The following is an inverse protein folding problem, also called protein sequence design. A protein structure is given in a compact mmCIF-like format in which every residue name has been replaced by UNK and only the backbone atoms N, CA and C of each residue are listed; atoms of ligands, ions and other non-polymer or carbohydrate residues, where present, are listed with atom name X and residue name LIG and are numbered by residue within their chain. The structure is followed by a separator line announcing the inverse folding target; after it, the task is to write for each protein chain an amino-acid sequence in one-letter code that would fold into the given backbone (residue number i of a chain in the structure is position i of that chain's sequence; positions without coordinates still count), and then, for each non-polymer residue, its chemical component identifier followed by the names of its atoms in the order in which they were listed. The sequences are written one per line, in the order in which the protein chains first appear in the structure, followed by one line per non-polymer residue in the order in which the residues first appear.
data_IF_277589434809
#
_entry.id   IF_277589434809
#
_cell.length_a   1.000
_cell.length_b   1.000
_cell.length_c   1.000
_cell.angle_alpha   90.00
_cell.angle_beta   90.00
_cell.angle_gamma   90.00
#
_symmetry.space_group_name_H-M   'P 1'
#
loop_
_entity.id
_entity.type
_entity.pdbx_description
1 polymer ?
#
# COMPACT_ATOMS: atom_id res chain seq x y z
N UNK A 1 10.13 0.68 0.60
CA UNK A 1 9.58 1.78 0.26
C UNK A 1 8.96 2.42 1.35
N UNK A 2 9.32 3.55 1.56
CA UNK A 2 8.48 4.55 2.64
C UNK A 2 7.64 4.86 1.40
N UNK A 3 6.62 5.37 2.18
CA UNK A 3 5.40 6.49 1.11
C UNK A 3 5.23 7.71 2.19
N UNK A 4 4.79 8.91 1.15
CA UNK A 4 4.68 10.15 1.91
C UNK A 4 3.29 10.08 1.57
N UNK A 5 2.50 10.41 2.58
CA UNK A 5 1.16 10.49 2.61
C UNK A 5 0.74 12.00 2.66
N UNK A 6 -0.04 12.69 2.06
CA UNK A 6 -0.32 14.46 1.91
C UNK A 6 -1.15 14.17 3.12
N UNK A 7 -0.95 15.15 4.02
CA UNK A 7 -1.61 15.59 5.21
C UNK A 7 -2.73 16.10 5.53
N UNK A 8 -4.11 16.54 4.61
CA UNK A 8 -5.01 16.75 3.88
C UNK A 8 -6.45 15.79 4.55
N UNK A 9 -5.59 14.27 4.41
CA UNK A 9 -6.89 13.73 4.78
C UNK A 9 -6.29 12.51 5.30
N UNK A 10 -4.99 12.60 6.29
CA UNK A 10 -4.39 11.66 7.05
C UNK A 10 -4.88 12.57 8.38
N UNK A 11 -4.85 11.69 9.42
CA UNK A 11 -4.88 12.11 10.83
C UNK A 11 -4.30 10.73 11.11
N UNK A 12 -3.31 11.58 12.03
CA UNK A 12 -2.14 10.57 13.10
C UNK A 12 -1.99 11.28 14.33
N UNK A 13 -2.36 10.30 15.01
CA UNK A 13 -2.04 10.10 16.98
C UNK A 13 -1.50 9.18 17.52
N UNK A 14 -0.33 10.24 18.57
CA UNK A 14 0.60 9.16 19.32
C UNK A 14 -0.45 9.45 20.56
N UNK A 15 -0.86 8.86 20.82
CA UNK A 15 -1.27 8.24 22.58
C UNK A 15 -0.47 7.59 23.30
N UNK A 16 -0.30 8.37 24.34
CA UNK A 16 0.52 7.28 25.57
C UNK A 16 0.67 7.67 26.63
N UNK A 17 1.10 7.00 27.77
CA UNK A 17 0.85 7.87 29.55
C UNK A 17 1.73 9.13 29.36
N UNK A 18 1.97 9.56 28.63
CA UNK A 18 2.21 11.20 28.21
C UNK A 18 1.44 12.09 27.31
N UNK A 19 0.40 11.90 27.56
CA UNK A 19 -0.86 12.19 26.85
C UNK A 19 -0.99 12.01 25.13
N UNK A 20 -2.00 12.47 24.81
CA UNK A 20 -2.34 12.46 23.30
C UNK A 20 -1.35 13.45 22.53
N UNK A 21 -0.65 13.15 21.44
CA UNK A 21 -0.69 14.32 20.36
C UNK A 21 -0.53 14.12 19.20
N UNK A 22 -1.41 15.16 18.37
CA UNK A 22 -1.38 14.84 17.24
C UNK A 22 -0.45 15.57 16.04
N UNK A 23 -0.56 14.27 15.15
CA UNK A 23 0.64 14.47 14.12
C UNK A 23 0.06 14.96 12.93
N UNK A 24 -0.98 14.95 12.76
CA UNK A 24 -1.97 14.99 11.20
C UNK A 24 -1.86 16.80 11.08
N UNK A 25 -3.01 17.45 10.09
CA UNK A 25 -2.97 18.61 9.48
C UNK A 25 -2.74 19.74 10.46
N UNK A 26 -1.45 20.60 10.51
CA UNK A 26 -2.04 21.56 11.45
C UNK A 26 -0.66 21.47 12.36
N UNK A 27 -0.46 20.60 12.80
CA UNK A 27 1.16 20.18 13.64
C UNK A 27 2.84 20.61 13.12
N UNK A 28 2.81 21.43 12.08
CA UNK A 28 3.98 22.01 11.33
C UNK A 28 4.95 21.14 10.99
N UNK A 29 4.18 19.87 10.12
CA UNK A 29 5.10 18.84 9.48
C UNK A 29 6.25 19.91 8.22
N UNK A 30 7.32 18.94 8.20
CA UNK A 30 7.97 19.15 7.29
C UNK A 30 7.42 18.66 5.82
N UNK A 31 8.00 19.06 4.32
CA UNK A 31 7.33 19.03 3.44
C UNK A 31 7.44 17.20 2.72
N UNK A 32 8.26 16.48 3.95
CA UNK A 32 8.07 15.59 3.73
C UNK A 32 7.23 13.88 4.15
N UNK A 33 5.91 14.66 5.04
CA UNK A 33 5.08 14.10 5.25
C UNK A 33 5.44 12.95 6.20
N UNK A 34 4.47 11.73 6.60
CA UNK A 34 4.20 10.77 7.59
C UNK A 34 4.48 9.24 6.36
N UNK A 35 5.84 8.40 6.80
CA UNK A 35 6.33 6.87 6.04
C UNK A 35 5.86 5.90 6.81
N UNK A 36 5.39 5.41 6.50
CA UNK A 36 5.28 3.67 7.04
C UNK A 36 6.15 2.71 6.26
N UNK A 37 7.25 2.11 7.03
CA UNK A 37 7.58 0.67 6.41
C UNK A 37 7.53 -0.06 7.16
N UNK A 38 7.33 -1.45 6.66
CA UNK A 38 7.53 -2.64 7.47
C UNK A 38 8.57 -3.25 7.45
N UNK A 39 8.98 -4.21 9.13
CA UNK A 39 10.13 -4.02 9.17
C UNK A 39 10.95 -5.77 8.50
N UNK A 40 9.96 -6.27 8.14
CA UNK A 40 10.58 -8.04 7.19
C UNK A 40 9.36 -7.83 6.80
N UNK A 41 9.19 -9.34 5.43
CA UNK A 41 8.09 -9.76 4.81
C UNK A 41 7.18 -10.37 6.15
N UNK A 42 6.09 -10.50 5.68
CA UNK A 42 4.52 -11.21 6.39
C UNK A 42 5.06 -12.85 6.22
N UNK A 43 5.31 -13.64 5.06
CA UNK A 43 5.64 -14.61 4.29
C UNK A 43 6.94 -14.75 3.54
N UNK A 44 7.49 -15.59 3.95
CA UNK A 44 9.02 -16.30 2.30
C UNK A 44 8.49 -18.03 2.12
N UNK A 45 8.52 -17.64 0.54
CA UNK A 45 8.62 -18.97 0.14
C UNK A 45 9.54 -19.62 -0.01
N UNK A 46 9.82 -20.93 0.15
CA UNK A 46 10.63 -21.36 -0.10
C UNK A 46 10.69 -22.65 -1.55
N UNK A 47 11.15 -23.08 -2.55
CA UNK A 47 10.56 -23.91 -3.10
C UNK A 47 11.55 -25.40 -2.56
N UNK A 48 11.12 -26.18 -2.27
CA UNK A 48 11.85 -27.60 -2.28
C UNK A 48 12.28 -27.82 -2.97
N UNK A 49 13.66 -28.98 -4.02
CA UNK A 49 13.71 -29.93 -4.79
C UNK A 49 12.83 -30.25 -5.22
N UNK A 50 11.59 -30.88 -4.97
CA UNK A 50 10.60 -31.51 -5.42
C UNK A 50 9.51 -30.85 -6.34
N UNK A 51 9.60 -29.42 -5.95
CA UNK A 51 8.76 -28.46 -6.28
C UNK A 51 7.62 -28.13 -5.84
N UNK A 52 7.85 -28.34 -4.11
CA UNK A 52 6.68 -28.42 -3.67
C UNK A 52 7.05 -26.81 -2.69
N UNK A 53 5.99 -26.42 -2.12
CA UNK A 53 6.51 -24.66 -1.56
C UNK A 53 6.27 -24.66 -0.30
N UNK A 54 6.99 -24.54 0.63
CA UNK A 54 7.17 -24.21 2.13
C UNK A 54 6.87 -22.97 2.21
N UNK A 55 6.10 -22.56 2.80
CA UNK A 55 6.18 -21.34 3.35
C UNK A 55 6.13 -21.23 4.64
N UNK A 56 6.68 -20.00 5.36
CA UNK A 56 7.41 -19.50 6.29
C UNK A 56 6.41 -18.11 6.93
N UNK A 57 5.60 -18.30 7.95
CA UNK A 57 4.84 -17.47 8.29
C UNK A 57 5.47 -16.77 9.13
N UNK A 58 5.93 -14.87 9.04
CA UNK A 58 6.63 -14.25 10.33
C UNK A 58 5.55 -13.82 11.02
N UNK A 59 5.68 -13.76 12.37
CA UNK A 59 4.46 -12.90 13.33
C UNK A 59 5.49 -11.87 13.37
N UNK A 60 6.45 -11.11 12.86
CA UNK A 60 6.83 -10.06 12.79
C UNK A 60 5.76 -8.80 12.43
N UNK A 61 5.54 -8.44 13.30
CA UNK A 61 4.92 -7.19 13.50
C UNK A 61 5.42 -5.82 13.43
N UNK A 62 6.76 -5.39 13.08
CA UNK A 62 7.51 -5.22 13.08
C UNK A 62 7.62 -3.61 12.01
N UNK A 63 7.24 -2.59 12.03
CA UNK A 63 7.45 -1.45 11.35
C UNK A 63 7.78 -0.45 12.29
N UNK A 64 8.79 0.67 11.15
CA UNK A 64 8.83 1.89 11.51
C UNK A 64 8.08 2.97 10.83
N UNK A 65 7.52 3.64 12.21
CA UNK A 65 6.21 4.91 11.23
C UNK A 65 7.84 6.54 11.65
N UNK A 66 8.18 7.23 10.07
CA UNK A 66 9.14 8.03 10.37
C UNK A 66 7.70 9.57 9.71
N UNK A 67 7.82 10.28 11.09
CA UNK A 67 7.15 11.75 10.97
C UNK A 67 7.99 12.95 10.82
N UNK A 68 8.47 13.68 9.72
CA UNK A 68 9.28 14.58 9.30
C UNK A 68 8.44 15.82 9.69
N UNK A 69 9.36 16.79 10.74
CA UNK A 69 8.38 17.45 11.43
C UNK A 69 9.52 18.83 11.32
N UNK A 70 9.19 19.96 11.56
CA UNK A 70 10.02 21.58 11.31
C UNK A 70 10.63 21.58 12.88
N UNK A 71 11.93 21.82 12.73
CA UNK A 71 12.34 22.17 14.08
C UNK A 71 11.87 23.29 15.30
N UNK A 72 11.03 24.27 14.37
CA UNK A 72 10.78 25.03 14.97
C UNK A 72 8.86 24.57 15.44
N UNK A 73 8.73 23.34 15.02
CA UNK A 73 7.18 22.93 15.40
C UNK A 73 6.93 22.90 16.89
N UNK A 74 5.46 23.32 17.36
CA UNK A 74 5.09 23.11 18.84
C UNK A 74 4.67 21.16 18.87
N UNK A 75 4.56 20.50 17.64
CA UNK A 75 4.29 19.51 18.24
C UNK A 75 5.70 18.55 18.20
N UNK A 76 6.69 18.99 17.71
CA UNK A 76 8.37 18.69 17.79
C UNK A 76 8.75 18.86 18.92
N UNK A 77 8.30 20.13 19.86
CA UNK A 77 8.50 20.59 21.02
C UNK A 77 7.50 19.26 21.89
N UNK A 78 6.68 19.19 21.59
CA UNK A 78 5.56 18.00 22.61
C UNK A 78 6.19 16.67 22.58
N UNK A 79 6.63 16.38 21.56
CA UNK A 79 6.92 14.93 21.72
C UNK A 79 8.72 15.02 22.04
N UNK A 80 9.46 15.66 21.79
CA UNK A 80 11.00 16.06 22.54
C UNK A 80 10.58 15.76 24.27
N UNK A 81 9.46 16.78 24.83
CA UNK A 81 9.31 16.67 26.16
C UNK A 81 8.83 15.14 26.43
N UNK A 82 7.70 14.45 25.67
CA UNK A 82 7.28 13.12 25.64
C UNK A 82 8.47 12.30 26.07
N UNK A 83 9.43 12.13 24.97
CA UNK A 83 10.80 11.54 25.18
C UNK A 83 11.03 11.80 26.33
N UNK A 84 11.44 13.02 26.70
CA UNK A 84 12.39 13.01 27.89
C UNK A 84 11.92 12.48 29.19
N UNK A 85 10.22 12.45 29.50
CA UNK A 85 9.45 12.14 30.19
C UNK A 85 9.73 10.78 30.67
N UNK A 86 9.36 9.74 29.41
CA UNK A 86 9.12 8.81 29.24
C UNK A 86 10.69 7.87 29.52
N UNK A 87 11.64 8.54 29.30
CA UNK A 87 13.24 7.86 29.27
C UNK A 87 13.41 7.45 30.81
N UNK A 88 12.88 8.62 31.64
CA UNK A 88 12.43 8.11 33.17
C UNK A 88 12.10 7.28 33.68
N UNK A 89 11.32 6.51 32.80
CA UNK A 89 10.72 5.46 33.66
C UNK A 89 10.81 4.20 32.81
N UNK A 90 11.31 2.72 32.81
CA UNK A 90 10.58 1.76 32.22
C UNK A 90 9.57 1.42 32.06
N UNK A 91 8.22 1.82 33.26
CA UNK A 91 7.14 1.93 33.11
C UNK A 91 6.22 2.31 32.34
N UNK A 92 6.73 3.22 31.70
CA UNK A 92 6.23 4.42 31.06
C UNK A 92 6.77 4.01 29.10
N UNK A 93 8.13 3.56 29.19
CA UNK A 93 9.11 3.52 28.33
C UNK A 93 7.81 2.36 26.82
N UNK A 94 8.02 2.71 25.62
CA UNK A 94 7.31 1.43 24.70
C UNK A 94 5.89 1.23 24.77
N UNK A 95 5.18 2.10 25.35
CA UNK A 95 3.68 2.37 26.18
C UNK A 95 2.68 2.57 24.81
N UNK A 96 3.32 3.95 24.05
CA UNK A 96 2.78 4.27 23.00
C UNK A 96 2.27 3.58 21.92
N UNK A 97 1.11 4.41 21.61
CA UNK A 97 0.39 3.32 20.32
C UNK A 97 0.10 4.85 19.51
N UNK A 98 0.73 4.39 18.33
CA UNK A 98 0.37 5.40 17.23
C UNK A 98 -0.61 4.97 15.88
N UNK A 99 -1.78 5.82 16.28
CA UNK A 99 -3.01 5.72 15.10
C UNK A 99 -2.92 6.37 13.83
N UNK A 100 -2.84 5.87 12.95
CA UNK A 100 -2.89 6.61 11.12
C UNK A 100 -4.01 6.84 10.98
N UNK A 101 -4.64 7.39 10.61
CA UNK A 101 -6.35 6.89 10.02
C UNK A 101 -6.31 8.10 8.67
N UNK A 102 -6.85 7.57 7.56
CA UNK A 102 -7.12 7.80 5.96
C UNK A 102 -8.48 8.49 6.46
N UNK A 103 -9.13 9.79 7.00
CA UNK A 103 -10.12 9.86 7.26
C UNK A 103 -11.67 10.60 6.33
N UNK A 104 -10.54 10.76 5.06
CA UNK A 104 -11.44 11.11 3.57
C UNK A 104 -10.91 10.75 2.58
N UNK A 105 -11.39 10.08 1.87
CA UNK A 105 -11.44 10.09 0.57
C UNK A 105 -12.42 11.39 -0.32
N UNK A 106 -11.70 11.72 -1.28
CA UNK A 106 -11.91 12.61 -2.27
C UNK A 106 -13.39 12.07 -2.59
N UNK A 107 -14.06 12.95 -3.19
CA UNK A 107 -15.31 12.16 -3.93
C UNK A 107 -15.00 11.20 -5.25
N UNK A 108 -14.27 11.09 -6.10
CA UNK A 108 -13.77 10.91 -6.98
C UNK A 108 -13.21 9.39 -6.68
N UNK A 109 -11.88 9.77 -5.65
CA UNK A 109 -11.32 8.12 -4.92
C UNK A 109 -12.71 7.48 -4.63
N UNK A 110 -13.13 7.77 -4.07
CA UNK A 110 -14.68 7.56 -3.33
C UNK A 110 -15.27 6.17 -4.23
N UNK A 111 -15.49 7.28 -5.07
CA UNK A 111 -16.42 7.03 -6.32
C UNK A 111 -15.94 5.36 -6.71
N UNK A 112 -14.15 5.79 -7.04
CA UNK A 112 -14.17 5.05 -8.24
C UNK A 112 -13.63 2.98 -7.01
N UNK A 113 -13.55 3.61 -5.75
CA UNK A 113 -13.14 2.58 -4.99
C UNK A 113 -14.65 1.67 -4.50
N UNK A 114 -15.68 2.86 -4.44
CA UNK A 114 -17.13 1.89 -4.35
C UNK A 114 -17.63 1.20 -5.56
N UNK A 115 -16.90 1.72 -7.13
CA UNK A 115 -17.35 1.05 -8.56
C UNK A 115 -16.89 0.01 -8.78
N UNK A 116 -15.39 -0.33 -7.99
CA UNK A 116 -14.35 -1.30 -8.44
C UNK A 116 -15.15 -2.30 -7.35
N UNK A 117 -15.35 -1.96 -6.07
CA UNK A 117 -16.01 -3.04 -5.02
C UNK A 117 -17.10 -3.70 -5.32
N UNK A 118 -17.97 -2.55 -6.37
CA UNK A 118 -19.31 -3.32 -6.79
C UNK A 118 -19.11 -4.61 -7.57
N UNK A 119 -17.57 -3.74 -8.77
CA UNK A 119 -17.80 -4.88 -10.39
C UNK A 119 -16.61 -6.41 -9.43
N UNK A 120 -16.31 -6.26 -8.48
CA UNK A 120 -15.86 -7.43 -7.97
C UNK A 120 -16.47 -8.18 -7.36
N UNK A 121 -17.47 -7.59 -6.52
CA UNK A 121 -18.55 -8.22 -6.00
C UNK A 121 -19.83 -8.98 -6.89
N UNK A 122 -19.47 -8.54 -7.47
CA UNK A 122 -20.78 -8.80 -9.13
C UNK A 122 -19.31 -10.12 -10.03
N UNK A 123 -18.19 -10.21 -10.20
CA UNK A 123 -17.86 -10.32 -10.65
C UNK A 123 -17.99 -12.22 -11.03
N UNK A 124 -18.00 -12.93 -12.04
CA UNK A 124 -18.63 -14.33 -11.87
C UNK A 124 -17.06 -15.56 -11.71
N UNK A 125 -15.86 -14.88 -11.21
CA UNK A 125 -14.84 -15.48 -10.72
C UNK A 125 -14.35 -16.47 -12.25
N UNK A 126 -14.59 -15.84 -13.09
CA UNK A 126 -14.06 -15.97 -14.29
C UNK A 126 -12.67 -15.25 -14.82
N UNK A 127 -11.74 -15.81 -15.55
CA UNK A 127 -9.97 -14.94 -15.86
C UNK A 127 -10.77 -13.73 -16.60
N UNK A 128 -11.59 -14.36 -17.75
CA UNK A 128 -11.53 -13.76 -19.44
C UNK A 128 -12.85 -12.43 -18.79
N UNK A 129 -13.72 -12.60 -17.80
CA UNK A 129 -14.77 -11.56 -17.30
C UNK A 129 -14.02 -10.81 -16.49
N UNK A 130 -13.18 -10.70 -15.55
CA UNK A 130 -12.97 -9.60 -14.84
C UNK A 130 -12.11 -8.35 -15.18
N UNK A 131 -10.95 -8.78 -16.31
CA UNK A 131 -10.13 -7.28 -17.11
C UNK A 131 -11.45 -6.09 -17.71
N UNK A 132 -12.15 -6.38 -18.47
CA UNK A 132 -13.13 -5.63 -18.71
C UNK A 132 -14.04 -4.64 -17.85
N UNK A 133 -14.56 -5.25 -16.36
CA UNK A 133 -15.00 -5.37 -15.78
C UNK A 133 -14.15 -4.22 -14.41
N UNK A 134 -12.78 -4.49 -14.27
CA UNK A 134 -11.74 -3.76 -13.75
C UNK A 134 -11.59 -2.25 -14.47
N UNK A 135 -11.52 -2.41 -16.04
CA UNK A 135 -11.34 -1.29 -17.00
C UNK A 135 -12.02 -0.49 -16.27
N UNK A 136 -13.54 -0.57 -16.76
CA UNK A 136 -14.92 0.51 -16.13
C UNK A 136 -14.98 0.93 -15.11
N UNK A 137 -14.35 -0.24 -13.94
CA UNK A 137 -14.44 0.54 -12.63
C UNK A 137 -13.37 1.56 -12.46
N UNK A 138 -12.19 1.38 -13.08
CA UNK A 138 -10.76 2.21 -12.61
C UNK A 138 -10.86 3.24 -13.75
N UNK A 139 -12.24 3.27 -14.88
CA UNK A 139 -11.92 4.53 -15.90
C UNK A 139 -11.60 5.83 -15.27
N UNK A 140 -11.09 6.79 -15.60
CA UNK A 140 -10.36 8.09 -15.51
C UNK A 140 -9.53 8.06 -14.23
N UNK A 141 -9.48 7.04 -13.44
CA UNK A 141 -8.69 6.81 -12.57
C UNK A 141 -6.95 6.84 -12.57
N UNK A 142 -6.54 7.09 -14.03
CA UNK A 142 -4.97 7.03 -14.41
C UNK A 142 -4.45 5.53 -14.04
N UNK A 143 -5.43 4.46 -13.78
CA UNK A 143 -4.54 2.94 -13.29
C UNK A 143 -5.70 2.58 -14.03
N UNK A 144 -4.67 0.90 -14.37
CA UNK A 144 -5.26 -0.64 -14.78
C UNK A 144 -4.93 -1.21 -14.33
N UNK A 145 -5.68 -2.36 -13.55
CA UNK A 145 -5.48 -3.57 -13.30
C UNK A 145 -5.55 -4.62 -14.21
N UNK A 146 -4.53 -5.42 -13.65
CA UNK A 146 -4.16 -6.94 -14.04
C UNK A 146 -3.98 -8.12 -12.90
N UNK A 147 -4.93 -9.09 -13.48
CA UNK A 147 -4.71 -10.36 -12.65
C UNK A 147 -3.65 -11.01 -13.20
N UNK A 148 -2.68 -11.49 -12.48
CA UNK A 148 -1.62 -12.57 -12.77
C UNK A 148 -1.73 -13.78 -12.31
N UNK A 149 -2.20 -15.19 -13.12
CA UNK A 149 -3.01 -16.61 -12.66
C UNK A 149 -1.45 -17.05 -12.32
N UNK A 150 -0.96 -17.32 -11.20
CA UNK A 150 0.43 -17.96 -10.79
C UNK A 150 0.33 -19.61 -11.41
N UNK A 151 -0.89 -20.09 -11.54
CA UNK A 151 -0.83 -21.51 -11.50
C UNK A 151 -0.57 -22.04 -10.32
N UNK A 152 -0.62 -21.53 -9.36
CA UNK A 152 -0.03 -22.23 -7.90
C UNK A 152 -0.94 -22.10 -7.10
N UNK A 153 -2.59 -21.53 -7.34
CA UNK A 153 -3.63 -21.71 -6.82
C UNK A 153 -3.72 -20.35 -6.14
N UNK A 154 -2.24 -19.32 -6.34
CA UNK A 154 -2.55 -17.93 -6.38
C UNK A 154 -2.74 -17.19 -7.24
N UNK A 155 -3.41 -15.78 -7.02
CA UNK A 155 -3.42 -14.64 -7.78
C UNK A 155 -2.67 -13.83 -7.67
N UNK A 156 -1.89 -13.11 -8.27
CA UNK A 156 -0.97 -11.65 -8.34
C UNK A 156 -1.75 -9.96 -8.73
N UNK A 157 -1.98 -9.51 -8.67
CA UNK A 157 -2.22 -7.97 -8.82
C UNK A 157 -1.30 -6.64 -9.37
N UNK A 158 -1.65 -6.98 -10.76
CA UNK A 158 -0.75 -5.69 -11.13
C UNK A 158 -1.75 -4.26 -11.67
N UNK A 159 -0.56 -3.27 -11.07
CA UNK A 159 -1.11 -2.33 -11.44
C UNK A 159 -0.41 -1.49 -12.23
N UNK A 160 -0.56 -1.13 -13.45
CA UNK A 160 -0.55 -0.14 -14.46
C UNK A 160 -0.58 1.24 -14.48
N UNK A 161 -0.04 2.64 -14.09
CA UNK A 161 -0.57 3.85 -14.07
C UNK A 161 -0.21 4.22 -16.18
N UNK A 162 -1.42 4.88 -16.77
CA UNK A 162 -1.78 5.22 -17.76
C UNK A 162 -0.03 5.94 -18.53
N UNK A 163 0.12 6.76 -17.72
CA UNK A 163 1.68 7.32 -17.78
C UNK A 163 2.62 7.04 -16.80
N UNK A 164 2.64 7.44 -15.50
CA UNK A 164 3.30 7.21 -14.45
C UNK A 164 2.73 6.93 -13.25
N UNK A 165 3.49 6.53 -12.14
CA UNK A 165 3.00 6.22 -10.86
C UNK A 165 2.76 7.38 -10.25
N UNK A 166 3.35 8.81 -10.71
CA UNK A 166 3.21 9.92 -9.99
C UNK A 166 2.35 10.37 -10.24
N UNK A 167 1.69 10.40 -11.22
CA UNK A 167 0.33 11.20 -11.66
C UNK A 167 -1.11 10.64 -11.02
N UNK A 168 -0.82 9.23 -10.23
CA UNK A 168 -1.83 8.47 -9.86
C UNK A 168 -2.00 9.21 -8.41
N UNK A 169 -3.42 9.63 -7.84
CA UNK A 169 -3.79 9.80 -6.81
C UNK A 169 -3.12 8.83 -5.70
N UNK A 170 -2.35 9.33 -4.58
CA UNK A 170 -1.83 9.00 -3.68
C UNK A 170 -3.01 8.42 -2.21
N UNK A 171 -4.54 9.11 -2.66
CA UNK A 171 -5.58 8.07 -1.71
C UNK A 171 -5.82 7.04 -2.60
N UNK A 172 -5.78 6.90 -3.90
CA UNK A 172 -6.08 5.68 -4.74
C UNK A 172 -5.32 4.49 -4.55
N UNK A 173 -3.68 4.93 -3.99
CA UNK A 173 -2.46 3.81 -4.10
C UNK A 173 -2.66 3.82 -2.72
N UNK A 174 -3.22 4.46 -1.85
CA UNK A 174 -3.22 4.15 -0.17
C UNK A 174 -4.37 2.98 -0.32
N UNK A 175 -5.36 3.45 -0.29
CA UNK A 175 -7.04 2.30 -1.00
C UNK A 175 -6.57 1.09 -0.96
N UNK A 176 -5.73 1.24 -2.51
CA UNK A 176 -5.06 -0.26 -2.61
C UNK A 176 -4.04 -1.18 -2.38
N UNK A 177 -3.11 -0.30 -1.15
CA UNK A 177 -2.20 -0.98 -0.92
C UNK A 177 -3.14 -1.31 1.19
N UNK A 178 -4.32 -0.38 1.20
CA UNK A 178 -5.24 -1.14 2.42
C UNK A 178 -6.25 -2.40 2.18
N UNK A 179 -5.87 -2.66 0.69
CA UNK A 179 -6.74 -3.89 0.33
C UNK A 179 -7.84 -3.63 -0.41
N UNK A 180 -8.15 -2.39 -0.39
CA UNK A 180 -9.87 -2.28 -0.68
C UNK A 180 -10.30 -2.52 -1.51
N UNK A 181 -9.29 -2.78 -2.71
CA UNK A 181 -9.53 -2.98 -4.22
C UNK A 181 -9.14 -4.50 -4.48
N UNK A 182 -8.87 -5.45 -3.47
CA UNK A 182 -7.94 -6.89 -3.48
C UNK A 182 -9.73 -7.79 -4.23
N UNK A 183 -9.11 -8.03 -4.88
CA UNK A 183 -9.98 -9.22 -5.80
C UNK A 183 -10.16 -10.82 -5.22
N UNK A 184 -10.78 -11.11 -4.69
CA UNK A 184 -11.23 -12.89 -4.21
C UNK A 184 -11.81 -13.40 -5.26
N UNK A 185 -11.47 -14.92 -5.84
CA UNK A 185 -11.86 -15.56 -6.75
C UNK A 185 -12.53 -16.62 -5.64
N UNK A 186 -13.95 -16.74 -5.81
CA UNK A 186 -14.45 -17.90 -4.91
C UNK A 186 -13.98 -19.46 -5.55
N UNK A 187 -14.04 -20.18 -4.06
CA UNK A 187 -13.52 -21.69 -4.59
C UNK A 187 -11.78 -21.44 -4.46
N UNK A 188 -10.79 -20.97 -4.24
CA UNK A 188 -9.69 -20.69 -4.59
C UNK A 188 -9.44 -20.61 -2.63
N UNK A 189 -8.48 -21.33 -2.62
CA UNK A 189 -8.20 -21.67 -0.69
C UNK A 189 -7.70 -20.29 -0.03
N UNK A 190 -8.61 -19.46 0.60
CA UNK A 190 -7.59 -18.57 1.17
C UNK A 190 -7.13 -18.35 2.31
N UNK A 191 -5.65 -19.20 2.28
CA UNK A 191 -5.51 -19.43 3.21
C UNK A 191 -4.36 -18.43 3.14
N UNK A 192 -4.78 -17.40 3.95
CA UNK A 192 -4.12 -15.67 4.20
C UNK A 192 -4.30 -15.39 2.61
N UNK A 193 -5.26 -13.88 2.75
CA UNK A 193 -5.19 -12.94 1.86
C UNK A 193 -3.59 -12.53 1.68
N UNK A 194 -3.03 -12.92 0.82
CA UNK A 194 -1.70 -12.40 0.14
C UNK A 194 -2.57 -11.46 -0.07
N UNK A 195 -2.06 -10.17 0.11
CA UNK A 195 -1.99 -9.01 -0.33
C UNK A 195 -1.56 -9.11 -1.49
N UNK A 196 -1.78 -9.66 -2.42
CA UNK A 196 -0.92 -10.02 -3.78
C UNK A 196 -0.31 -8.59 -4.01
N UNK A 197 1.19 -8.94 -4.38
CA UNK A 197 2.40 -8.51 -4.45
C UNK A 197 1.61 -7.02 -5.58
N UNK A 198 1.64 -6.27 -5.45
CA UNK A 198 1.04 -4.97 -6.24
C UNK A 198 2.09 -4.42 -6.61
N UNK A 199 2.37 -5.05 -7.55
CA UNK A 199 3.73 -4.81 -8.46
C UNK A 199 3.24 -3.23 -9.95
N UNK A 200 4.08 -2.37 -9.84
CA UNK A 200 3.73 -1.39 -10.72
C UNK A 200 4.82 -1.37 -11.21
N UNK A 201 5.15 -0.96 -12.44
CA UNK A 201 6.16 -0.20 -13.49
C UNK A 201 7.02 0.40 -12.55
N UNK A 202 8.47 0.78 -12.09
CA UNK A 202 9.00 1.55 -11.34
C UNK A 202 9.46 3.10 -11.88
N UNK A 203 9.03 3.10 -13.37
CA UNK A 203 8.64 4.42 -14.33
C UNK A 203 8.19 4.44 -15.27
N UNK A 204 7.38 4.80 -15.37
CA UNK A 204 6.38 4.98 -16.60
C UNK A 204 4.62 4.01 -16.61
N UNK A 205 4.61 3.41 -17.69
CA UNK A 205 3.76 2.36 -17.85
C UNK A 205 3.61 1.06 -17.89
N UNK A 206 4.83 0.78 -18.28
CA UNK A 206 5.38 -0.73 -18.96
C UNK A 206 6.05 -1.40 -18.02
N UNK A 207 5.68 -2.45 -17.55
CA UNK A 207 7.28 -3.30 -17.47
C UNK A 207 8.26 -3.91 -18.70
N UNK A 208 9.32 -4.50 -18.37
CA UNK A 208 10.81 -4.45 -19.14
C UNK A 208 10.76 -5.71 -19.31
N UNK A 209 10.14 -5.94 -20.53
CA UNK A 209 10.72 -8.09 -21.11
C UNK A 209 11.17 -8.11 -22.60
N UNK A 210 11.70 -9.34 -22.58
CA UNK A 210 12.30 -9.30 -23.69
C UNK A 210 11.54 -10.13 -24.31
N UNK A 211 11.40 -9.82 -25.95
CA UNK A 211 10.55 -10.55 -27.01
C UNK A 211 9.11 -10.46 -26.86
N UNK A 212 8.90 -9.10 -26.23
CA UNK A 212 7.65 -8.74 -26.22
C UNK A 212 7.38 -7.39 -26.11
N UNK A 213 6.72 -7.25 -27.11
CA UNK A 213 5.88 -5.59 -26.86
C UNK A 213 4.65 -5.53 -27.27
N UNK A 214 3.63 -5.04 -26.33
CA UNK A 214 2.46 -4.14 -25.60
C UNK A 214 2.03 -3.87 -25.11
N UNK A 215 0.55 -3.52 -24.48
CA UNK A 215 0.22 -2.16 -23.88
C UNK A 215 0.87 -2.07 -22.23
N UNK A 216 1.51 -3.56 -21.65
CA UNK A 216 2.01 -3.53 -20.53
C UNK A 216 3.44 -3.94 -20.29
N UNK A 217 4.29 -3.94 -21.43
CA UNK A 217 5.40 -4.63 -21.56
C UNK A 217 6.12 -4.27 -22.86
N UNK A 218 7.36 -3.49 -22.59
CA UNK A 218 7.84 -3.49 -23.52
C UNK A 218 9.92 -3.57 -22.99
N UNK A 219 10.34 -3.11 -24.97
CA UNK A 219 11.83 -3.91 -24.43
C UNK A 219 13.02 -2.82 -23.72
N UNK A 220 14.24 -2.89 -23.63
CA UNK A 220 14.92 -1.74 -23.96
C UNK A 220 14.78 -0.41 -23.75
N UNK A 221 15.25 0.56 -23.10
CA UNK A 221 15.51 2.17 -22.86
C UNK A 221 13.63 2.58 -22.75
N UNK A 222 12.56 1.25 -22.81
CA UNK A 222 11.49 1.62 -22.83
C UNK A 222 10.22 1.10 -21.54
N UNK A 223 10.97 0.33 -21.45
CA UNK A 223 10.31 -0.92 -20.23
C UNK A 223 11.12 -0.64 -19.02
N UNK A 224 10.52 -0.79 -17.89
CA UNK A 224 11.01 -0.64 -16.36
C UNK A 224 10.83 -1.98 -15.62
N UNK A 225 11.53 -1.81 -14.77
CA UNK A 225 11.62 -2.85 -13.45
C UNK A 225 10.40 -3.00 -12.79
N UNK A 226 9.70 -4.09 -12.59
CA UNK A 226 8.64 -4.53 -11.43
C UNK A 226 9.11 -3.88 -10.06
N UNK A 227 8.36 -2.99 -9.34
CA UNK A 227 8.58 -2.49 -7.94
C UNK A 227 7.07 -2.86 -7.23
N UNK A 228 7.35 -2.81 -5.96
CA UNK A 228 6.26 -3.35 -5.26
C UNK A 228 5.42 -1.58 -4.84
N UNK A 229 4.25 -1.84 -4.63
CA UNK A 229 3.55 -0.63 -4.65
C UNK A 229 3.46 -0.14 -2.84
#
# INVERSE_FOLDING_TARGET
MGSTYSFMDVTASLSGPTGEIDLGYGSASSEEGITVAMGGPKNTMTIGADGEVMHSLHADKSGTVTVNLLKTSPTNKKLSLAYNAQSQSSGTWGNNVIVIRNTSLSDETYRIVLKTKIAINNWDGRNDSLPPILDAALDGSGLKMQIVDNQDMTIGIWVFPETDISSVSLELIAAIRQGYLTVKAAGVWGGSIEIPSVETPSEGNRFFGFDMDNEYISGFDAGSWGTLL
#
